data_IF_713275303541
#
_entry.id   IF_713275303541
#
_cell.length_a   1.000
_cell.length_b   1.000
_cell.length_c   1.000
_cell.angle_alpha   90.00
_cell.angle_beta   90.00
_cell.angle_gamma   90.00
#
_symmetry.space_group_name_H-M   'P 1'
#
loop_
_entity.id
_entity.type
_entity.pdbx_description
1 polymer ?
#
# COMPACT_ATOMS: atom_id res chain seq x y z
N UNK A 1 -62.40 -92.31 68.51
CA UNK A 1 -61.06 -93.01 68.60
C UNK A 1 -60.22 -93.04 66.88
N UNK A 2 -60.55 -93.77 65.58
CA UNK A 2 -60.08 -93.73 64.64
C UNK A 2 -60.22 -91.96 63.74
N UNK A 3 -60.99 -91.26 63.96
CA UNK A 3 -60.75 -89.83 63.71
C UNK A 3 -59.72 -89.49 64.27
N UNK A 4 -59.46 -89.19 65.70
CA UNK A 4 -58.68 -88.43 66.18
C UNK A 4 -57.14 -89.41 66.29
N UNK A 5 -56.99 -90.13 65.67
CA UNK A 5 -55.70 -91.00 64.94
C UNK A 5 -55.30 -89.98 64.00
N UNK A 6 -56.41 -89.58 63.23
CA UNK A 6 -55.97 -89.20 62.09
C UNK A 6 -55.71 -88.26 61.68
N UNK A 7 -56.61 -87.26 62.58
CA UNK A 7 -56.44 -85.49 62.66
C UNK A 7 -55.13 -85.43 63.63
N UNK A 8 -54.70 -86.11 64.36
CA UNK A 8 -53.07 -86.46 65.07
C UNK A 8 -52.26 -86.40 63.73
N UNK A 9 -52.16 -87.83 63.21
CA UNK A 9 -51.33 -88.05 61.87
C UNK A 9 -51.21 -86.40 61.12
N UNK A 10 -52.20 -85.95 60.89
CA UNK A 10 -52.68 -85.20 59.53
C UNK A 10 -51.75 -83.84 60.39
N UNK A 11 -51.74 -83.61 61.34
CA UNK A 11 -50.92 -82.52 62.27
C UNK A 11 -49.36 -82.85 62.26
N UNK A 12 -49.41 -84.07 62.58
CA UNK A 12 -48.06 -84.41 62.91
C UNK A 12 -47.24 -84.47 61.23
N UNK A 13 -47.59 -84.42 60.41
CA UNK A 13 -47.15 -84.50 59.32
C UNK A 13 -47.12 -83.17 58.78
N UNK A 14 -47.70 -82.68 59.00
CA UNK A 14 -47.53 -80.91 59.19
C UNK A 14 -46.44 -80.36 59.65
N UNK A 15 -46.50 -81.05 61.12
CA UNK A 15 -44.70 -80.45 61.91
C UNK A 15 -43.74 -81.20 61.66
N UNK A 16 -43.94 -82.11 61.37
CA UNK A 16 -42.54 -82.67 60.22
C UNK A 16 -42.32 -82.10 59.05
N UNK A 17 -43.05 -81.38 58.17
CA UNK A 17 -42.67 -80.25 57.09
C UNK A 17 -42.30 -78.99 57.21
N UNK A 18 -42.79 -78.89 58.86
CA UNK A 18 -42.66 -77.02 59.44
C UNK A 18 -40.78 -76.98 59.09
N UNK A 19 -40.16 -77.73 59.43
CA UNK A 19 -38.54 -77.40 59.37
C UNK A 19 -38.11 -77.18 57.42
N UNK A 20 -38.89 -78.06 56.92
CA UNK A 20 -38.56 -77.54 55.14
C UNK A 20 -39.03 -76.31 54.84
N UNK A 21 -40.48 -76.01 55.69
CA UNK A 21 -40.66 -74.57 55.16
C UNK A 21 -40.21 -73.71 55.87
N UNK A 22 -39.70 -73.52 56.69
CA UNK A 22 -38.86 -72.46 57.53
C UNK A 22 -36.94 -72.68 56.94
N UNK A 23 -36.69 -73.89 56.14
CA UNK A 23 -35.39 -73.60 55.27
C UNK A 23 -36.25 -73.11 53.87
N UNK A 24 -36.89 -73.63 53.68
CA UNK A 24 -37.44 -72.94 52.16
C UNK A 24 -37.20 -71.08 52.48
N UNK A 25 -38.16 -70.51 53.39
CA UNK A 25 -38.05 -69.38 53.55
C UNK A 25 -36.77 -68.55 53.97
N UNK A 26 -36.01 -69.25 54.86
CA UNK A 26 -34.60 -68.71 55.45
C UNK A 26 -33.50 -69.07 53.70
N UNK A 27 -34.00 -69.71 53.05
CA UNK A 27 -33.48 -69.66 51.53
C UNK A 27 -34.13 -68.02 50.78
N UNK A 28 -35.13 -67.98 50.86
CA UNK A 28 -35.83 -67.07 50.03
C UNK A 28 -35.27 -65.42 50.46
N UNK A 29 -35.64 -65.48 51.85
CA UNK A 29 -35.17 -64.40 52.33
C UNK A 29 -33.81 -63.89 52.18
N UNK A 30 -32.68 -64.91 51.98
CA UNK A 30 -31.50 -64.60 51.92
C UNK A 30 -31.47 -64.28 49.62
N UNK A 31 -31.88 -64.81 48.94
CA UNK A 31 -32.33 -64.56 47.59
C UNK A 31 -32.71 -63.42 47.56
N UNK A 32 -33.84 -62.68 48.35
CA UNK A 32 -34.51 -61.46 48.60
C UNK A 32 -33.56 -60.31 49.03
N UNK A 33 -32.82 -60.91 49.63
CA UNK A 33 -31.77 -60.08 49.88
C UNK A 33 -30.44 -59.65 49.47
N UNK A 34 -30.08 -60.41 48.31
CA UNK A 34 -28.83 -60.84 47.21
C UNK A 34 -29.54 -59.95 46.11
N UNK A 35 -30.59 -60.29 45.74
CA UNK A 35 -31.65 -59.78 44.55
C UNK A 35 -31.63 -57.84 44.59
N UNK A 36 -31.69 -57.83 46.44
CA UNK A 36 -31.59 -56.12 46.60
C UNK A 36 -30.52 -55.19 46.73
N UNK A 37 -28.75 -56.27 46.97
CA UNK A 37 -28.10 -55.74 46.45
C UNK A 37 -27.84 -55.39 45.38
N UNK A 38 -27.88 -56.67 44.27
CA UNK A 38 -27.68 -56.49 43.16
C UNK A 38 -28.73 -55.01 42.42
N UNK A 39 -29.80 -55.21 42.37
CA UNK A 39 -30.53 -53.90 42.02
C UNK A 39 -30.40 -52.52 42.14
N UNK A 40 -29.70 -52.35 43.83
CA UNK A 40 -28.93 -51.76 44.40
C UNK A 40 -27.96 -50.89 43.36
N UNK A 41 -26.84 -52.16 43.18
CA UNK A 41 -25.60 -51.96 42.50
C UNK A 41 -26.54 -51.39 41.09
N UNK A 42 -26.66 -51.86 40.16
CA UNK A 42 -27.24 -51.67 38.99
C UNK A 42 -28.08 -50.40 38.66
N UNK A 43 -28.57 -49.78 40.09
CA UNK A 43 -29.24 -48.57 39.87
C UNK A 43 -27.99 -47.59 39.88
N UNK A 44 -27.25 -48.13 40.99
CA UNK A 44 -26.13 -47.18 40.79
C UNK A 44 -25.42 -46.81 39.61
N UNK A 45 -24.90 -47.97 38.75
CA UNK A 45 -24.00 -47.89 37.35
C UNK A 45 -25.22 -47.17 36.81
N UNK A 46 -26.51 -47.66 36.42
CA UNK A 46 -27.30 -46.86 35.38
C UNK A 46 -27.47 -45.27 35.86
N UNK A 47 -27.02 -44.85 37.24
CA UNK A 47 -27.43 -43.12 37.45
C UNK A 47 -25.92 -42.81 37.13
N UNK A 48 -24.82 -43.71 37.13
CA UNK A 48 -23.44 -43.40 36.68
C UNK A 48 -23.45 -43.37 35.13
N UNK A 49 -23.89 -44.07 34.33
CA UNK A 49 -23.88 -43.93 32.80
C UNK A 49 -24.92 -43.34 32.10
N UNK A 50 -25.89 -42.39 33.32
CA UNK A 50 -26.84 -41.38 32.49
C UNK A 50 -25.94 -40.14 33.19
N UNK A 51 -25.51 -39.73 34.13
CA UNK A 51 -24.54 -38.70 34.18
C UNK A 51 -23.39 -38.83 33.16
N UNK A 52 -22.58 -40.10 32.62
CA UNK A 52 -21.43 -39.54 31.99
C UNK A 52 -22.20 -39.06 29.88
N UNK A 53 -23.36 -40.07 29.75
CA UNK A 53 -24.22 -39.67 28.88
C UNK A 53 -23.85 -38.20 28.55
N UNK A 54 -24.88 -37.49 29.71
CA UNK A 54 -25.14 -35.75 29.54
C UNK A 54 -23.87 -35.72 29.62
N UNK A 55 -22.85 -35.83 29.90
CA UNK A 55 -21.67 -35.25 29.75
C UNK A 55 -20.89 -35.41 28.85
N UNK A 56 -21.18 -36.20 27.61
CA UNK A 56 -20.87 -36.48 26.99
C UNK A 56 -21.09 -36.25 25.42
N UNK A 57 -22.85 -36.23 25.50
CA UNK A 57 -23.66 -35.04 24.66
C UNK A 57 -23.40 -33.49 25.00
N UNK A 58 -23.07 -32.93 25.72
CA UNK A 58 -22.66 -31.81 26.10
C UNK A 58 -21.47 -31.64 25.32
N UNK A 59 -20.42 -32.48 25.39
CA UNK A 59 -19.39 -32.23 25.06
C UNK A 59 -19.27 -32.36 23.21
N UNK A 60 -19.84 -33.34 23.07
CA UNK A 60 -20.23 -33.56 21.32
C UNK A 60 -20.97 -32.43 21.07
N UNK A 61 -21.90 -31.25 21.62
CA UNK A 61 -22.55 -30.37 21.03
C UNK A 61 -21.55 -29.06 20.90
N UNK A 62 -20.67 -28.97 22.03
CA UNK A 62 -19.59 -28.04 22.23
C UNK A 62 -18.29 -28.39 20.75
N UNK A 63 -18.33 -29.50 20.67
CA UNK A 63 -17.77 -29.90 19.75
C UNK A 63 -17.94 -29.02 17.96
N UNK A 64 -19.32 -29.41 17.49
CA UNK A 64 -19.83 -29.31 16.71
C UNK A 64 -20.04 -28.06 16.52
N UNK A 65 -19.89 -26.84 17.84
CA UNK A 65 -20.16 -25.74 17.66
C UNK A 65 -18.95 -24.33 17.33
N UNK A 66 -17.48 -25.14 17.81
CA UNK A 66 -16.31 -25.35 17.68
C UNK A 66 -15.96 -25.48 15.97
N UNK A 67 -16.32 -26.56 15.91
CA UNK A 67 -16.24 -27.09 14.40
C UNK A 67 -16.92 -25.81 13.53
N UNK A 68 -18.17 -25.53 13.51
CA UNK A 68 -18.79 -24.28 13.06
C UNK A 68 -18.36 -23.05 12.58
N UNK A 69 -17.45 -22.84 14.17
CA UNK A 69 -17.22 -21.70 13.79
C UNK A 69 -15.77 -21.58 13.87
N UNK A 70 -14.73 -22.62 13.22
CA UNK A 70 -13.67 -22.68 12.80
C UNK A 70 -13.64 -22.65 11.42
N UNK A 71 -14.95 -23.43 10.42
CA UNK A 71 -15.53 -22.92 9.30
C UNK A 71 -15.41 -21.78 8.81
N UNK A 72 -16.33 -21.03 9.71
CA UNK A 72 -17.00 -19.95 9.33
C UNK A 72 -15.77 -18.91 9.38
N UNK A 73 -14.44 -19.33 10.27
CA UNK A 73 -13.21 -18.59 10.63
C UNK A 73 -12.43 -18.69 9.08
N UNK A 74 -12.15 -19.71 8.78
CA UNK A 74 -11.48 -20.22 7.51
C UNK A 74 -11.68 -20.01 6.27
N UNK A 75 -13.30 -19.63 5.91
CA UNK A 75 -13.79 -18.81 4.45
C UNK A 75 -13.81 -17.65 4.79
N UNK A 76 -14.15 -16.48 6.35
CA UNK A 76 -13.33 -15.33 6.57
C UNK A 76 -11.95 -15.06 6.10
N UNK A 77 -11.15 -15.91 6.66
CA UNK A 77 -9.77 -15.73 6.00
C UNK A 77 -9.30 -16.04 4.93
N UNK A 78 -9.97 -17.05 4.05
CA UNK A 78 -10.07 -16.97 2.84
C UNK A 78 -9.95 -15.32 1.84
N UNK A 79 -11.40 -15.29 2.28
CA UNK A 79 -12.04 -13.96 1.46
C UNK A 79 -10.63 -12.52 2.22
N UNK A 80 -10.51 -12.10 3.12
CA UNK A 80 -9.66 -11.86 3.57
C UNK A 80 -8.16 -11.80 3.02
N UNK A 81 -7.79 -13.09 2.83
CA UNK A 81 -6.15 -13.14 1.87
C UNK A 81 -6.47 -12.60 0.65
N UNK A 82 -7.49 -13.10 0.06
CA UNK A 82 -7.71 -12.39 -1.72
C UNK A 82 -7.94 -11.14 -1.54
N UNK A 83 -8.27 -10.18 -0.94
CA UNK A 83 -8.17 -8.69 -0.55
C UNK A 83 -6.98 -8.74 -0.14
N UNK A 84 -6.60 -8.70 0.83
CA UNK A 84 -4.85 -8.84 1.10
C UNK A 84 -3.98 -8.84 -0.50
N UNK A 85 -4.13 -10.02 -0.97
CA UNK A 85 -3.68 -10.09 -2.29
C UNK A 85 -3.47 -9.04 -3.55
N UNK A 86 -5.20 -8.60 -3.31
CA UNK A 86 -5.13 -7.68 -4.48
C UNK A 86 -4.47 -6.57 -4.10
N UNK A 87 -5.04 -5.68 -2.44
CA UNK A 87 -4.16 -4.76 -1.88
C UNK A 87 -2.81 -4.65 -2.51
N UNK A 88 -1.89 -5.86 -2.53
CA UNK A 88 -0.43 -5.95 -2.38
C UNK A 88 -0.37 -5.43 -4.02
N UNK A 89 -1.03 -6.19 -4.96
CA UNK A 89 -1.24 -6.17 -6.33
C UNK A 89 -1.09 -4.56 -6.90
N UNK A 90 -2.37 -3.96 -6.40
CA UNK A 90 -2.91 -2.38 -6.54
C UNK A 90 -1.17 -1.39 -6.09
N UNK A 91 -0.72 -1.70 -4.58
CA UNK A 91 0.10 -1.05 -4.06
C UNK A 91 1.38 -0.93 -5.23
N UNK A 92 1.74 -2.36 -5.14
CA UNK A 92 2.70 -2.58 -6.40
C UNK A 92 2.70 -1.62 -8.04
N UNK A 93 1.51 -1.57 -8.48
CA UNK A 93 0.66 -1.03 -9.64
C UNK A 93 0.53 0.28 -9.29
N UNK A 94 0.22 1.20 -8.30
CA UNK A 94 0.34 2.39 -8.21
C UNK A 94 1.69 2.81 -7.10
N UNK A 95 2.71 2.00 -7.27
CA UNK A 95 3.83 2.50 -6.51
C UNK A 95 4.72 3.17 -7.17
N UNK A 96 5.95 3.56 -6.44
CA UNK A 96 6.90 4.13 -7.57
C UNK A 96 7.51 3.55 -8.87
N UNK A 97 7.24 2.34 -8.78
CA UNK A 97 8.09 1.53 -10.23
C UNK A 97 7.02 0.68 -10.70
N UNK A 98 5.58 1.25 -10.59
CA UNK A 98 4.19 0.96 -11.37
C UNK A 98 3.81 2.18 -12.44
N UNK A 99 2.74 2.48 -12.19
CA UNK A 99 2.26 3.55 -13.11
C UNK A 99 2.81 4.61 -13.20
N UNK A 100 3.34 5.22 -12.09
CA UNK A 100 4.25 6.57 -11.97
C UNK A 100 5.57 6.35 -12.93
N UNK A 101 5.82 5.11 -12.77
CA UNK A 101 7.12 5.00 -13.94
C UNK A 101 7.05 4.90 -15.47
N UNK A 102 5.96 4.79 -15.55
CA UNK A 102 5.46 4.66 -17.25
C UNK A 102 4.93 5.99 -17.60
N UNK A 103 4.22 6.57 -16.49
CA UNK A 103 4.07 7.93 -16.49
C UNK A 103 5.21 8.98 -16.92
N UNK A 104 6.19 8.93 -16.29
CA UNK A 104 7.55 9.42 -16.40
C UNK A 104 8.29 8.97 -17.96
N UNK A 105 8.46 7.78 -17.95
CA UNK A 105 8.63 6.88 -19.24
C UNK A 105 8.30 7.54 -20.40
N UNK A 106 6.96 7.67 -20.57
CA UNK A 106 6.38 8.33 -21.48
C UNK A 106 6.32 9.94 -22.04
N UNK A 107 6.54 10.54 -20.50
CA UNK A 107 6.85 12.25 -20.77
C UNK A 107 8.69 12.36 -21.26
N UNK A 108 9.50 11.78 -21.44
CA UNK A 108 10.46 12.07 -21.41
C UNK A 108 10.82 12.04 -23.02
N UNK A 109 10.83 11.72 -23.65
CA UNK A 109 10.99 11.93 -25.02
C UNK A 109 9.71 13.17 -25.68
N UNK A 110 9.00 13.69 -24.87
CA UNK A 110 8.46 14.84 -25.26
C UNK A 110 9.10 15.89 -24.69
N UNK A 111 9.55 16.25 -23.22
CA UNK A 111 10.96 16.59 -22.46
C UNK A 111 11.41 16.87 -23.34
N UNK A 112 12.61 15.84 -23.58
CA UNK A 112 13.73 15.95 -24.60
C UNK A 112 13.26 16.80 -25.52
N UNK A 113 12.52 16.72 -27.02
CA UNK A 113 11.79 17.30 -27.91
C UNK A 113 12.07 18.88 -27.62
N UNK A 114 11.34 18.58 -26.53
CA UNK A 114 10.90 20.38 -26.05
C UNK A 114 12.25 21.17 -25.74
N UNK A 115 12.77 20.41 -24.12
CA UNK A 115 14.11 20.94 -24.29
C UNK A 115 15.23 20.99 -25.22
N UNK A 116 15.44 19.96 -26.28
CA UNK A 116 16.43 20.59 -27.49
C UNK A 116 15.82 21.72 -28.59
N UNK A 117 14.29 21.76 -28.72
CA UNK A 117 14.05 22.85 -29.50
C UNK A 117 15.04 24.32 -29.17
N UNK A 118 14.50 24.49 -27.90
CA UNK A 118 15.27 25.32 -27.08
C UNK A 118 16.28 25.23 -26.58
N UNK A 119 17.15 24.11 -25.95
CA UNK A 119 18.30 24.41 -26.13
C UNK A 119 19.42 24.59 -27.42
N UNK A 120 18.72 23.87 -28.75
CA UNK A 120 19.45 24.34 -29.89
C UNK A 120 19.76 25.76 -30.27
N UNK A 121 18.71 26.30 -29.99
CA UNK A 121 18.78 27.99 -30.41
C UNK A 121 19.86 28.46 -29.39
N UNK A 122 19.80 28.05 -27.98
CA UNK A 122 20.73 28.45 -27.13
C UNK A 122 22.26 28.43 -27.08
N UNK A 123 22.65 27.55 -27.96
CA UNK A 123 23.67 26.58 -28.21
C UNK A 123 24.29 26.58 -29.57
N UNK A 124 23.77 27.03 -30.41
CA UNK A 124 23.54 27.37 -32.08
C UNK A 124 24.22 25.77 -32.18
N UNK A 125 22.69 24.98 -31.93
CA UNK A 125 22.89 23.54 -32.48
C UNK A 125 24.15 22.75 -31.66
N UNK A 126 24.90 22.75 -30.79
CA UNK A 126 25.90 22.81 -30.59
C UNK A 126 26.14 21.21 -29.25
N UNK A 127 25.03 21.07 -28.70
CA UNK A 127 24.60 20.56 -27.73
C UNK A 127 22.66 19.96 -27.97
N UNK A 128 22.84 18.89 -27.68
CA UNK A 128 21.94 17.84 -27.89
C UNK A 128 21.64 17.28 -25.75
N UNK A 129 20.20 17.39 -25.12
CA UNK A 129 19.94 16.60 -24.04
C UNK A 129 19.27 15.25 -24.13
N UNK A 130 20.10 14.43 -23.67
CA UNK A 130 19.10 12.76 -23.56
C UNK A 130 18.99 12.80 -21.90
N UNK A 131 17.65 11.54 -21.78
CA UNK A 131 17.57 11.66 -20.29
C UNK A 131 17.40 10.12 -20.09
N UNK A 132 17.87 9.74 -19.30
CA UNK A 132 18.42 8.19 -19.33
C UNK A 132 17.13 7.84 -17.95
N UNK A 133 16.26 7.09 -18.19
CA UNK A 133 15.17 6.42 -17.08
C UNK A 133 15.93 5.73 -16.35
N UNK A 134 16.62 4.10 -16.76
CA UNK A 134 17.02 3.50 -16.59
C UNK A 134 18.45 2.92 -16.13
N UNK A 135 18.97 3.04 -15.04
CA UNK A 135 20.35 2.69 -15.21
C UNK A 135 20.68 1.13 -14.50
N UNK A 136 21.88 0.75 -15.26
CA UNK A 136 22.64 -0.49 -14.92
C UNK A 136 23.16 -0.58 -13.64
N UNK A 137 23.00 -1.25 -12.69
CA UNK A 137 23.55 -1.53 -11.34
C UNK A 137 24.65 -2.24 -11.57
N UNK A 138 25.84 -1.83 -10.89
CA UNK A 138 26.96 -2.73 -11.12
C UNK A 138 26.97 -4.33 -9.83
N UNK A 139 25.92 -4.05 -9.26
CA UNK A 139 25.60 -5.89 -8.21
C UNK A 139 24.85 -6.32 -9.68
N UNK A 140 24.13 -5.82 -10.70
CA UNK A 140 23.16 -6.73 -11.27
C UNK A 140 21.84 -6.27 -11.22
N UNK A 141 21.42 -6.13 -12.25
CA UNK A 141 19.81 -5.51 -11.83
C UNK A 141 20.00 -3.77 -12.46
N UNK A 142 18.53 -3.53 -12.85
CA UNK A 142 18.36 -1.89 -13.14
C UNK A 142 17.79 -1.17 -11.97
N UNK A 143 17.97 -0.69 -12.16
CA UNK A 143 17.75 1.17 -11.14
C UNK A 143 16.70 1.96 -12.01
N UNK A 144 15.83 2.23 -11.44
CA UNK A 144 15.00 4.02 -12.26
C UNK A 144 15.91 4.59 -11.88
N UNK A 145 16.47 5.96 -12.70
CA UNK A 145 17.24 6.80 -12.43
C UNK A 145 16.78 7.63 -13.50
N UNK A 146 16.83 9.18 -13.34
CA UNK A 146 16.91 10.22 -14.20
C UNK A 146 17.89 10.99 -14.14
N UNK A 147 18.79 10.54 -15.15
CA UNK A 147 20.31 10.63 -15.17
C UNK A 147 19.93 11.63 -16.61
N UNK A 148 20.83 12.96 -16.33
CA UNK A 148 20.95 13.25 -17.84
C UNK A 148 22.16 13.90 -18.45
N UNK A 149 22.12 13.54 -19.40
CA UNK A 149 23.17 13.32 -20.40
C UNK A 149 23.29 14.41 -21.20
N UNK A 150 24.57 15.44 -21.99
CA UNK A 150 24.22 16.17 -22.75
C UNK A 150 25.20 15.68 -23.85
N UNK A 151 24.98 15.88 -24.56
CA UNK A 151 25.94 15.31 -25.92
C UNK A 151 26.28 16.91 -26.79
N UNK A 152 27.59 16.88 -26.94
CA UNK A 152 28.41 18.23 -27.45
C UNK A 152 29.75 17.35 -28.64
N UNK A 153 30.47 18.55 -28.74
CA UNK A 153 31.76 18.28 -29.76
C UNK A 153 33.05 17.79 -28.81
N UNK A 154 32.88 17.77 -27.76
CA UNK A 154 33.44 16.73 -26.99
C UNK A 154 32.72 14.87 -26.53
N UNK A 155 31.24 14.69 -27.00
CA UNK A 155 30.90 13.98 -26.74
C UNK A 155 30.01 13.69 -25.71
N UNK A 156 29.20 12.48 -25.57
CA UNK A 156 28.51 12.64 -24.04
C UNK A 156 28.99 12.65 -22.64
N UNK A 157 28.49 13.60 -22.39
CA UNK A 157 28.65 13.84 -20.51
C UNK A 157 27.47 14.06 -19.54
N UNK A 158 28.32 13.45 -18.50
CA UNK A 158 26.86 13.79 -17.23
C UNK A 158 26.43 15.74 -17.51
N UNK A 159 25.44 15.71 -17.09
CA UNK A 159 25.32 17.35 -16.62
C UNK A 159 26.07 18.14 -15.83
N UNK A 160 26.34 17.18 -14.66
CA UNK A 160 27.00 18.15 -13.39
C UNK A 160 28.90 18.01 -14.03
N UNK A 161 29.05 17.26 -15.25
CA UNK A 161 30.25 18.07 -15.67
C UNK A 161 30.47 19.58 -16.63
N UNK A 162 29.31 20.06 -16.70
CA UNK A 162 28.84 21.55 -16.99
C UNK A 162 29.21 22.75 -16.65
N UNK A 163 29.93 23.82 -16.81
CA UNK A 163 30.09 24.50 -16.54
C UNK A 163 28.89 25.86 -15.68
N UNK A 164 28.95 26.83 -15.04
CA UNK A 164 27.61 26.96 -14.72
C UNK A 164 26.94 28.01 -15.63
N UNK A 165 27.68 28.70 -16.93
CA UNK A 165 26.80 29.21 -18.26
C UNK A 165 26.21 28.21 -19.26
N UNK A 166 26.77 27.49 -19.22
CA UNK A 166 26.53 25.92 -20.11
C UNK A 166 25.26 25.47 -19.24
N UNK A 167 25.10 24.98 -17.82
CA UNK A 167 24.59 24.40 -17.11
C UNK A 167 23.26 25.37 -17.27
N UNK A 168 23.30 26.81 -16.83
CA UNK A 168 22.15 27.21 -16.95
C UNK A 168 21.20 27.24 -18.14
N UNK A 169 21.81 27.13 -19.41
CA UNK A 169 20.97 26.90 -20.36
C UNK A 169 20.80 25.77 -20.92
N UNK A 170 21.30 24.63 -20.22
CA UNK A 170 20.27 23.32 -19.68
C UNK A 170 19.68 23.29 -18.88
N UNK A 171 19.48 23.96 -18.07
CA UNK A 171 18.54 23.74 -16.60
C UNK A 171 17.15 24.97 -17.24
N UNK A 172 17.38 26.32 -17.95
CA UNK A 172 16.44 26.72 -19.10
C UNK A 172 15.55 26.21 -19.57
N UNK A 173 16.31 25.12 -20.45
CA UNK A 173 15.41 24.41 -21.41
C UNK A 173 14.91 23.86 -21.09
N UNK A 174 14.86 22.46 -20.01
CA UNK A 174 14.19 22.03 -18.77
C UNK A 174 13.51 22.21 -18.40
N UNK A 175 13.36 23.10 -17.59
CA UNK A 175 12.27 24.06 -16.76
C UNK A 175 11.47 24.37 -17.62
N UNK A 176 11.83 25.13 -18.85
CA UNK A 176 10.55 25.50 -20.06
C UNK A 176 9.75 24.56 -20.48
N UNK A 177 10.61 23.43 -20.73
CA UNK A 177 10.26 21.78 -21.70
C UNK A 177 8.99 20.97 -20.48
N UNK A 178 9.52 21.45 -19.52
CA UNK A 178 8.47 20.44 -17.94
C UNK A 178 7.64 21.14 -17.90
N UNK A 179 7.58 22.61 -17.69
CA UNK A 179 6.14 23.78 -17.86
C UNK A 179 5.20 23.49 -18.54
N UNK A 180 5.68 23.59 -20.22
CA UNK A 180 5.01 23.28 -21.29
C UNK A 180 4.44 22.01 -21.39
N UNK A 181 5.13 20.91 -20.75
CA UNK A 181 4.12 19.52 -20.69
C UNK A 181 3.02 19.67 -19.65
N UNK A 182 3.38 20.07 -18.53
CA UNK A 182 2.27 20.21 -17.46
C UNK A 182 1.32 21.01 -17.69
N UNK A 183 1.64 22.11 -18.49
CA UNK A 183 0.36 23.22 -18.93
C UNK A 183 -0.51 22.23 -19.72
N UNK A 184 0.10 21.42 -20.51
CA UNK A 184 -0.79 21.20 -21.62
C UNK A 184 -1.42 19.76 -20.96
N UNK A 185 -1.10 18.72 -20.26
CA UNK A 185 -1.53 18.02 -19.78
C UNK A 185 -2.78 18.52 -18.71
N UNK A 186 -2.44 19.34 -18.26
CA UNK A 186 -3.37 19.97 -17.48
C UNK A 186 -4.45 20.56 -17.98
N UNK A 187 -4.50 21.14 -19.33
CA UNK A 187 -5.28 21.62 -20.13
C UNK A 187 -5.57 23.22 -19.78
N UNK A 188 -4.08 23.97 -19.28
CA UNK A 188 -3.86 25.07 -19.11
C UNK A 188 -2.79 25.88 -19.89
N UNK A 189 -3.44 27.16 -19.84
CA UNK A 189 -2.50 27.87 -20.25
C UNK A 189 -1.47 28.70 -18.66
N UNK A 190 0.25 28.61 -19.42
CA UNK A 190 1.14 29.15 -18.60
C UNK A 190 0.92 30.50 -18.48
N UNK A 191 0.49 31.09 -17.26
CA UNK A 191 0.31 32.43 -17.08
C UNK A 191 1.23 33.20 -17.06
N UNK A 192 2.28 33.12 -16.05
CA UNK A 192 3.77 34.01 -15.66
C UNK A 192 4.77 32.74 -15.54
N UNK A 193 6.00 33.77 -16.26
CA UNK A 193 7.02 32.86 -16.54
C UNK A 193 8.19 34.75 -15.48
N UNK A 194 8.47 33.20 -14.67
CA UNK A 194 9.50 34.37 -13.63
C UNK A 194 10.94 34.22 -13.64
N UNK A 195 11.77 34.42 -14.30
CA UNK A 195 13.05 34.50 -14.61
C UNK A 195 13.59 35.31 -13.79
N UNK A 196 14.35 34.36 -12.45
CA UNK A 196 15.04 35.19 -11.31
C UNK A 196 17.20 34.74 -11.87
N UNK A 197 17.42 36.14 -12.07
CA UNK A 197 19.20 36.33 -12.09
C UNK A 197 19.78 34.86 -13.25
N UNK A 198 20.92 34.53 -12.92
CA UNK A 198 21.12 33.27 -14.03
C UNK A 198 22.05 34.28 -15.32
N UNK A 199 22.09 35.35 -15.35
CA UNK A 199 22.02 35.53 -16.56
C UNK A 199 23.75 36.50 -16.49
N UNK A 200 24.35 36.87 -15.51
CA UNK A 200 25.55 36.65 -14.99
C UNK A 200 26.62 36.20 -15.31
N UNK A 201 26.12 34.96 -15.62
CA UNK A 201 27.19 33.42 -16.13
C UNK A 201 27.45 33.21 -17.62
N UNK A 202 26.50 33.64 -18.55
CA UNK A 202 26.87 34.13 -20.05
C UNK A 202 27.96 35.62 -20.10
N UNK A 203 28.67 34.84 -21.48
CA UNK A 203 29.04 35.81 -22.50
C UNK A 203 27.77 36.73 -23.11
N UNK A 204 28.44 37.89 -23.51
CA UNK A 204 27.63 38.90 -24.72
C UNK A 204 27.07 38.07 -25.49
N UNK A 205 27.85 36.78 -26.43
CA UNK A 205 27.13 36.27 -27.34
C UNK A 205 25.95 35.40 -26.99
N UNK A 206 25.84 34.64 -25.51
CA UNK A 206 25.42 34.31 -24.79
C UNK A 206 24.15 34.24 -24.44
N UNK A 207 24.32 35.82 -23.50
CA UNK A 207 23.49 36.90 -23.79
C UNK A 207 22.63 36.72 -24.94
N UNK A 208 22.42 37.32 -25.42
CA UNK A 208 22.17 37.70 -27.05
C UNK A 208 20.89 36.37 -27.57
N UNK A 209 21.37 34.92 -27.56
CA UNK A 209 21.13 34.23 -27.38
C UNK A 209 19.66 33.97 -26.88
N UNK A 210 19.80 34.21 -25.27
CA UNK A 210 19.06 33.21 -24.20
C UNK A 210 17.95 34.87 -24.42
N UNK A 211 18.27 36.15 -25.06
CA UNK A 211 17.19 37.26 -25.19
C UNK A 211 16.51 36.63 -26.38
N UNK A 212 17.09 35.86 -27.07
CA UNK A 212 16.08 35.62 -28.33
C UNK A 212 15.20 34.42 -28.03
N UNK A 213 15.80 33.67 -27.16
CA UNK A 213 14.88 32.74 -26.35
C UNK A 213 13.77 32.81 -25.86
N UNK A 214 14.28 33.99 -24.90
CA UNK A 214 13.00 34.28 -23.90
C UNK A 214 11.92 34.93 -25.24
N UNK A 215 12.42 36.10 -25.95
CA UNK A 215 11.86 36.38 -27.13
C UNK A 215 11.04 35.32 -28.02
N UNK A 216 11.44 34.23 -28.28
CA UNK A 216 10.44 33.01 -29.09
C UNK A 216 9.28 32.16 -27.83
N UNK A 217 9.63 32.21 -26.42
CA UNK A 217 8.76 31.25 -25.67
C UNK A 217 7.76 32.24 -25.26
N UNK A 218 7.67 34.00 -25.22
CA UNK A 218 7.29 34.71 -24.67
C UNK A 218 5.74 34.36 -25.04
N UNK A 219 5.41 33.90 -26.53
CA UNK A 219 3.98 33.41 -26.81
C UNK A 219 3.25 32.10 -26.36
N UNK A 220 4.13 31.64 -25.15
CA UNK A 220 3.74 30.33 -24.76
C UNK A 220 2.93 30.65 -23.32
N UNK A 221 3.23 32.34 -22.74
CA UNK A 221 3.35 32.98 -21.68
C UNK A 221 2.24 34.06 -22.13
N UNK A 222 0.86 34.43 -20.75
CA UNK A 222 0.73 35.85 -20.51
C UNK A 222 1.75 36.76 -20.56
N UNK A 223 2.74 36.54 -19.00
CA UNK A 223 3.96 37.68 -18.94
C UNK A 223 5.07 36.78 -18.64
N UNK A 224 6.11 37.58 -19.18
CA UNK A 224 7.29 37.18 -18.74
C UNK A 224 8.31 37.97 -18.06
N UNK A 225 8.82 38.03 -16.25
CA UNK A 225 9.10 38.92 -15.48
C UNK A 225 10.63 38.62 -15.61
N UNK A 226 11.38 39.20 -15.89
CA UNK A 226 13.31 38.71 -15.76
C UNK A 226 13.99 40.09 -15.11
N UNK A 227 14.50 38.92 -13.64
CA UNK A 227 14.64 39.97 -12.44
C UNK A 227 16.26 39.37 -12.73
N UNK A 228 17.22 40.84 -13.47
CA UNK A 228 18.29 41.10 -13.61
C UNK A 228 18.77 42.36 -12.76
N UNK A 229 20.07 42.27 -12.41
CA UNK A 229 21.07 43.51 -12.24
C UNK A 229 21.96 44.20 -13.35
N UNK A 230 22.02 43.26 -14.64
CA UNK A 230 22.70 43.34 -15.60
C UNK A 230 22.14 44.58 -16.23
N UNK A 231 23.41 45.80 -16.40
CA UNK A 231 22.71 46.69 -17.69
C UNK A 231 22.17 46.56 -18.57
N UNK A 232 23.24 45.62 -19.94
CA UNK A 232 23.14 45.20 -20.88
C UNK A 232 21.32 44.47 -21.12
N UNK A 233 20.52 44.28 -19.86
CA UNK A 233 19.37 43.67 -20.59
C UNK A 233 18.40 44.68 -20.28
N UNK A 234 18.84 46.06 -19.95
CA UNK A 234 17.83 47.20 -19.46
C UNK A 234 17.17 47.44 -21.08
N UNK A 235 17.82 47.35 -21.78
CA UNK A 235 17.34 47.91 -23.34
C UNK A 235 16.37 47.03 -24.09
N UNK A 236 16.22 45.41 -23.86
CA UNK A 236 15.98 44.07 -24.26
C UNK A 236 14.45 44.17 -24.02
N UNK A 237 14.01 45.08 -22.90
CA UNK A 237 12.65 44.78 -22.77
C UNK A 237 11.64 46.49 -22.52
N UNK A 238 10.31 46.04 -23.02
CA UNK A 238 9.55 47.26 -22.97
C UNK A 238 9.17 48.01 -21.89
N UNK A 239 9.35 46.94 -21.05
CA UNK A 239 8.56 47.88 -19.48
C UNK A 239 9.52 47.39 -18.48
N UNK A 240 10.23 48.14 -17.82
CA UNK A 240 11.16 48.15 -16.49
C UNK A 240 10.28 48.54 -15.12
N UNK A 241 10.91 47.51 -14.19
CA UNK A 241 10.55 47.83 -12.54
C UNK A 241 11.87 48.57 -12.18
N UNK A 242 12.00 49.78 -11.74
CA UNK A 242 13.15 49.82 -11.21
C UNK A 242 13.03 50.23 -9.56
N UNK A 243 13.90 49.15 -9.17
CA UNK A 243 13.87 48.80 -7.58
C UNK A 243 14.91 49.44 -6.64
N UNK A 244 14.91 51.00 -6.08
CA UNK A 244 15.93 51.46 -5.62
C UNK A 244 15.62 51.57 -3.54
N UNK A 245 16.86 50.81 -3.13
CA UNK A 245 16.77 50.93 -1.94
C UNK A 245 17.12 52.19 -1.24
N UNK A 246 16.36 52.99 -0.57
CA UNK A 246 16.51 54.27 -0.33
C UNK A 246 16.78 53.87 1.40
N UNK A 247 16.97 54.82 2.79
CA UNK A 247 17.05 54.94 3.69
C UNK A 247 16.24 54.84 5.10
N UNK A 248 14.60 55.05 4.16
CA UNK A 248 13.52 54.17 4.86
C UNK A 248 12.63 53.52 4.25
N UNK A 249 13.27 52.89 3.39
CA UNK A 249 12.73 51.40 2.73
C UNK A 249 13.25 51.10 0.79
N UNK A 250 12.60 50.41 0.08
CA UNK A 250 12.73 50.00 -1.00
C UNK A 250 11.08 50.86 -1.78
N UNK A 251 11.99 51.35 -2.80
CA UNK A 251 10.88 52.29 -3.89
C UNK A 251 11.49 51.67 -5.09
N UNK A 252 9.54 51.48 -5.53
CA UNK A 252 9.77 51.09 -6.75
C UNK A 252 9.20 52.05 -7.87
N UNK A 253 9.81 52.32 -9.47
CA UNK A 253 9.54 53.04 -9.76
C UNK A 253 9.29 52.01 -11.43
N UNK A 254 8.13 52.89 -12.11
CA UNK A 254 8.32 52.07 -13.40
C UNK A 254 8.45 52.94 -14.81
N UNK A 255 9.20 52.37 -15.75
CA UNK A 255 9.55 52.89 -17.07
C UNK A 255 9.05 52.32 -18.10
N UNK A 256 8.20 52.77 -18.87
CA UNK A 256 7.81 52.02 -20.37
C UNK A 256 8.48 53.14 -21.26
N UNK A 257 9.29 52.50 -22.34
CA UNK A 257 9.71 52.72 -23.02
C UNK A 257 8.54 52.56 -24.70
N UNK A 258 8.34 53.60 -25.55
CA UNK A 258 7.54 53.57 -26.18
C UNK A 258 8.11 53.20 -27.28
#
# INVERSE_FOLDING_TARGET
LKDFKKVALQHKTQLESLPDVQKNISTIEKEIKLLKYTEKNVLREKDVAVQNQGKLESELQRIENLQKQQKDREEKMKAIAEHINLYHELAVAFGKNGIQALLIEEAIPEIESEANTLLSQLTDNQSQIFIESLRDLKSGGVRESLDIHISDAAGVRPYEMFSGGEAFRIDFSLRIAISKLLARRAGATLQTLIIDEGFGSQDEEGLQRLMDAIYTIKNDFSKVIVVSHLPALKDSFPVHFLIEKTSVGSVVSIEQRG
#
